data_IF_929391705140
#
_entry.id   IF_929391705140
#
_cell.length_a   1.000
_cell.length_b   1.000
_cell.length_c   1.000
_cell.angle_alpha   90.00
_cell.angle_beta   90.00
_cell.angle_gamma   90.00
#
_symmetry.space_group_name_H-M   'P 1'
#
loop_
_entity.id
_entity.type
_entity.pdbx_description
1 polymer ?
#
# COMPACT_ATOMS: atom_id res chain seq x y z
N UNK A 1 -7.57 -19.48 -50.21
CA UNK A 1 -7.30 -19.69 -49.18
C UNK A 1 -7.50 -18.52 -48.11
N UNK A 2 -7.93 -18.46 -47.31
CA UNK A 2 -8.21 -17.18 -46.20
C UNK A 2 -10.00 -16.95 -46.17
N UNK A 3 -10.58 -17.61 -45.76
CA UNK A 3 -12.04 -16.87 -45.32
C UNK A 3 -11.86 -16.00 -44.05
N UNK A 4 -12.31 -14.51 -44.04
CA UNK A 4 -12.54 -13.45 -43.43
C UNK A 4 -14.20 -13.94 -42.72
N UNK A 5 -13.89 -14.52 -41.56
CA UNK A 5 -15.28 -14.80 -40.89
C UNK A 5 -15.76 -13.64 -40.26
N UNK A 6 -16.70 -12.81 -40.63
CA UNK A 6 -17.40 -12.05 -39.82
C UNK A 6 -17.60 -12.57 -38.81
N UNK A 7 -17.32 -11.61 -37.60
CA UNK A 7 -17.60 -11.39 -36.33
C UNK A 7 -18.38 -10.54 -36.10
N UNK A 8 -20.01 -10.96 -36.08
CA UNK A 8 -20.99 -9.96 -35.97
C UNK A 8 -20.50 -8.62 -34.78
N UNK A 9 -20.64 -7.30 -35.20
CA UNK A 9 -21.18 -6.37 -34.64
C UNK A 9 -21.65 -6.12 -32.98
N UNK A 10 -22.51 -7.46 -32.84
CA UNK A 10 -23.51 -7.66 -31.94
C UNK A 10 -23.10 -7.89 -30.48
N UNK A 11 -20.94 -7.98 -30.09
CA UNK A 11 -20.55 -8.11 -29.18
C UNK A 11 -20.27 -6.63 -28.19
N UNK A 12 -19.93 -5.67 -29.08
CA UNK A 12 -19.77 -4.51 -28.71
C UNK A 12 -20.93 -3.52 -28.37
N UNK A 13 -22.54 -3.69 -28.49
CA UNK A 13 -23.47 -3.19 -28.19
C UNK A 13 -24.55 -3.38 -27.26
N UNK A 14 -23.80 -4.23 -26.19
CA UNK A 14 -24.61 -4.88 -25.04
C UNK A 14 -24.15 -4.04 -23.40
N UNK A 15 -23.23 -3.21 -23.79
CA UNK A 15 -23.36 -2.06 -22.78
C UNK A 15 -24.34 -1.11 -22.90
N UNK A 16 -25.63 -1.82 -22.34
CA UNK A 16 -26.89 -1.06 -21.87
C UNK A 16 -26.33 0.06 -21.36
N UNK A 17 -27.32 0.92 -21.74
CA UNK A 17 -27.16 2.77 -21.42
C UNK A 17 -27.67 2.42 -19.47
N UNK A 18 -26.85 2.15 -18.80
CA UNK A 18 -26.45 2.76 -17.57
C UNK A 18 -26.35 3.68 -17.57
N UNK A 19 -27.33 4.57 -17.26
CA UNK A 19 -27.38 5.96 -17.05
C UNK A 19 -26.05 6.11 -15.73
N UNK A 20 -25.00 6.61 -16.25
CA UNK A 20 -23.72 7.11 -15.46
C UNK A 20 -24.48 7.74 -13.80
N UNK A 21 -23.87 7.11 -12.98
CA UNK A 21 -24.32 7.97 -11.68
C UNK A 21 -24.05 9.16 -11.75
N UNK A 22 -25.18 9.56 -11.25
CA UNK A 22 -25.00 11.77 -11.03
C UNK A 22 -24.63 11.81 -9.86
N UNK A 23 -24.70 11.24 -9.08
CA UNK A 23 -24.25 11.53 -7.55
C UNK A 23 -23.21 10.99 -6.86
N UNK A 24 -22.54 11.07 -5.79
CA UNK A 24 -21.30 10.19 -5.19
C UNK A 24 -22.10 8.89 -4.43
N UNK A 25 -23.13 8.74 -4.20
CA UNK A 25 -23.89 7.56 -3.79
C UNK A 25 -23.95 6.40 -4.94
N UNK A 26 -24.62 6.91 -5.96
CA UNK A 26 -24.78 5.70 -7.22
C UNK A 26 -23.54 5.47 -7.50
N UNK A 27 -22.32 6.18 -8.05
CA UNK A 27 -21.17 6.21 -8.05
C UNK A 27 -20.62 4.74 -6.75
N UNK A 28 -20.65 4.80 -5.88
CA UNK A 28 -20.46 3.84 -5.39
C UNK A 28 -20.89 2.38 -5.26
N UNK A 29 -22.40 2.46 -5.40
CA UNK A 29 -23.45 1.39 -5.50
C UNK A 29 -22.78 1.00 -6.64
N UNK A 30 -22.66 1.45 -7.77
CA UNK A 30 -22.56 1.22 -9.33
C UNK A 30 -21.03 0.35 -9.19
N UNK A 31 -19.73 0.97 -8.52
CA UNK A 31 -18.67 0.15 -8.24
C UNK A 31 -18.66 -0.96 -7.17
N UNK A 32 -19.68 -1.04 -6.15
CA UNK A 32 -19.53 -2.35 -5.12
C UNK A 32 -20.28 -3.29 -6.10
N UNK A 33 -21.46 -2.85 -6.38
CA UNK A 33 -22.24 -4.27 -7.87
C UNK A 33 -21.01 -4.58 -8.29
N UNK A 34 -20.30 -4.02 -9.34
CA UNK A 34 -19.45 -4.59 -10.48
C UNK A 34 -17.47 -4.85 -9.16
N UNK A 35 -17.40 -4.75 -8.31
CA UNK A 35 -16.61 -5.34 -7.45
C UNK A 35 -16.35 -6.78 -6.90
N UNK A 36 -15.01 -6.89 -7.73
CA UNK A 36 -14.60 -8.85 -7.44
C UNK A 36 -14.16 -8.91 -6.53
N UNK A 37 -15.01 -9.72 -5.59
CA UNK A 37 -14.63 -9.97 -4.18
C UNK A 37 -13.64 -10.76 -4.11
N UNK A 38 -13.54 -11.63 -5.16
CA UNK A 38 -11.98 -12.64 -5.13
C UNK A 38 -10.89 -11.81 -4.66
N UNK A 39 -10.80 -10.75 -5.02
CA UNK A 39 -9.57 -9.85 -4.77
C UNK A 39 -9.69 -9.37 -3.33
N UNK A 40 -10.93 -9.14 -2.89
CA UNK A 40 -10.82 -8.95 -1.57
C UNK A 40 -10.09 -9.79 -0.62
N UNK A 41 -10.69 -11.03 -1.01
CA UNK A 41 -10.73 -12.16 -0.47
C UNK A 41 -8.78 -12.47 0.20
N UNK A 42 -8.50 -12.53 -1.56
CA UNK A 42 -7.20 -12.62 -1.62
C UNK A 42 -6.11 -11.29 -0.53
N UNK A 43 -6.44 -10.33 -0.59
CA UNK A 43 -5.59 -9.20 -0.07
C UNK A 43 -6.09 -9.77 1.46
N UNK A 44 -7.22 -9.73 2.28
CA UNK A 44 -7.05 -10.39 3.91
C UNK A 44 -6.71 -11.50 4.02
N UNK A 45 -6.58 -12.46 3.12
CA UNK A 45 -5.48 -13.98 3.23
C UNK A 45 -4.45 -13.52 3.15
N UNK A 46 -3.84 -12.97 2.42
CA UNK A 46 -2.19 -12.08 2.46
C UNK A 46 -2.01 -11.31 3.62
N UNK A 47 -2.48 -10.57 4.64
CA UNK A 47 -2.36 -10.11 5.02
C UNK A 47 -2.37 -10.78 6.50
N UNK A 48 -3.33 -11.90 6.55
CA UNK A 48 -3.30 -12.77 7.42
C UNK A 48 -2.53 -13.99 7.97
N UNK A 49 -1.78 -14.44 6.44
CA UNK A 49 0.01 -15.61 6.38
C UNK A 49 0.33 -14.30 6.68
N UNK A 50 0.81 -13.26 6.75
CA UNK A 50 1.66 -12.39 6.89
C UNK A 50 1.68 -12.21 8.88
N UNK A 51 0.67 -12.08 8.90
CA UNK A 51 0.27 -11.57 10.82
C UNK A 51 0.70 -13.19 11.13
N UNK A 52 1.06 -14.39 10.84
CA UNK A 52 0.71 -15.64 11.26
C UNK A 52 2.39 -15.92 11.37
N UNK A 53 3.16 -14.99 10.21
CA UNK A 53 4.91 -15.46 10.20
C UNK A 53 5.49 -14.45 10.81
N UNK A 54 4.95 -12.98 11.38
CA UNK A 54 5.25 -12.10 11.64
C UNK A 54 4.63 -11.53 12.75
N UNK A 55 4.28 -11.92 13.51
CA UNK A 55 3.67 -11.29 14.63
C UNK A 55 4.32 -10.34 15.44
N UNK A 56 3.57 -9.52 16.40
CA UNK A 56 4.61 -8.24 16.79
C UNK A 56 5.67 -8.49 17.49
N UNK A 57 5.25 -9.24 18.85
CA UNK A 57 5.64 -9.88 19.34
C UNK A 57 7.77 -10.79 18.70
N UNK A 58 7.22 -11.34 17.77
CA UNK A 58 8.49 -11.59 16.97
C UNK A 58 8.94 -10.41 16.07
N UNK A 59 8.96 -9.26 15.88
CA UNK A 59 9.84 -8.60 15.07
C UNK A 59 11.03 -8.01 16.33
N UNK A 60 11.18 -8.02 17.36
CA UNK A 60 12.25 -8.34 18.51
C UNK A 60 13.50 -9.01 18.26
N UNK A 61 12.44 -10.36 17.84
CA UNK A 61 13.67 -11.49 17.27
C UNK A 61 14.05 -11.70 16.36
N UNK A 62 14.41 -11.11 15.07
CA UNK A 62 14.31 -11.01 13.79
C UNK A 62 15.91 -11.32 13.83
N UNK A 63 16.35 -11.94 13.37
CA UNK A 63 18.35 -12.05 12.32
C UNK A 63 17.52 -11.20 11.24
N UNK A 64 19.36 -10.70 10.69
CA UNK A 64 19.38 -9.26 9.58
C UNK A 64 18.92 -10.49 8.45
N UNK A 65 19.17 -12.19 8.60
CA UNK A 65 18.66 -12.54 7.51
C UNK A 65 17.01 -13.19 7.21
N UNK A 66 16.25 -13.05 8.37
CA UNK A 66 15.50 -12.76 8.53
C UNK A 66 14.37 -12.23 8.43
N UNK A 67 15.15 -10.58 8.07
CA UNK A 67 14.71 -9.59 7.34
C UNK A 67 14.83 -9.13 6.29
N UNK A 68 16.00 -9.08 5.96
CA UNK A 68 16.47 -8.76 3.91
C UNK A 68 15.93 -9.19 3.19
N UNK A 69 14.90 -8.87 1.88
CA UNK A 69 14.94 -8.72 1.25
C UNK A 69 16.33 -9.60 -0.15
N UNK A 70 16.25 -10.40 -1.03
CA UNK A 70 17.44 -10.79 -2.05
C UNK A 70 18.28 -11.91 -1.74
N UNK A 71 18.03 -12.88 -0.95
CA UNK A 71 18.44 -14.16 -0.52
C UNK A 71 17.64 -15.13 -1.09
N UNK A 72 16.43 -14.72 -1.61
CA UNK A 72 15.56 -16.47 -2.01
C UNK A 72 14.94 -16.89 -1.01
N UNK A 73 14.75 -15.98 0.06
CA UNK A 73 14.09 -16.78 1.36
C UNK A 73 12.61 -16.31 1.42
N UNK A 74 11.82 -16.50 1.94
CA UNK A 74 10.32 -15.95 2.41
C UNK A 74 10.86 -14.81 3.88
N UNK A 75 11.77 -13.93 3.97
CA UNK A 75 12.06 -13.14 4.43
C UNK A 75 11.44 -11.74 4.67
N UNK A 76 11.08 -11.58 6.08
CA UNK A 76 9.98 -10.27 6.30
C UNK A 76 10.00 -9.07 5.11
N UNK A 77 11.05 -8.52 4.32
CA UNK A 77 10.69 -7.83 3.54
C UNK A 77 10.29 -8.55 2.18
N UNK A 78 10.83 -9.59 1.80
CA UNK A 78 10.34 -10.35 0.76
C UNK A 78 8.27 -10.44 1.31
N UNK A 79 8.25 -11.16 2.45
CA UNK A 79 7.07 -11.28 2.23
C UNK A 79 6.02 -9.71 2.58
N UNK A 80 6.60 -8.62 2.82
CA UNK A 80 5.66 -7.37 2.83
C UNK A 80 6.17 -7.21 1.24
N UNK A 81 6.61 -7.30 0.34
CA UNK A 81 6.19 -7.21 -0.94
C UNK A 81 5.79 -7.67 -1.37
N UNK A 82 6.23 -9.14 -1.54
CA UNK A 82 6.01 -9.59 -2.74
C UNK A 82 4.48 -10.75 -2.10
N UNK A 83 4.65 -10.92 -0.67
CA UNK A 83 3.54 -12.11 -0.55
C UNK A 83 1.80 -10.80 -0.10
N UNK A 84 2.36 -9.89 0.32
CA UNK A 84 1.16 -9.08 0.42
C UNK A 84 1.29 -7.87 -0.53
N UNK A 85 1.29 -8.27 -1.50
CA UNK A 85 0.96 -7.73 -2.98
C UNK A 85 -0.43 -6.84 -3.68
N UNK A 86 -0.70 -8.56 -2.90
CA UNK A 86 -2.46 -7.89 -3.17
C UNK A 86 -3.47 -6.86 -1.86
N UNK A 87 -2.89 -6.82 -0.39
CA UNK A 87 -3.18 -6.33 0.41
C UNK A 87 -2.67 -4.76 -0.21
N UNK A 88 -1.50 -4.18 -0.48
CA UNK A 88 -0.81 -2.65 -0.98
C UNK A 88 0.37 -3.07 -2.11
N UNK A 89 0.24 -2.46 -2.83
CA UNK A 89 1.29 -2.25 -3.82
C UNK A 89 2.22 -1.08 -3.32
N UNK A 90 3.81 -1.76 -2.96
CA UNK A 90 5.10 -0.98 -3.35
C UNK A 90 5.76 -0.55 -3.91
N UNK A 91 5.83 -1.48 -5.09
CA UNK A 91 6.28 -1.19 -6.50
C UNK A 91 6.28 -0.18 -6.71
N UNK A 92 7.88 0.36 -7.56
CA UNK A 92 8.32 1.93 -7.74
C UNK A 92 9.19 2.53 -6.88
N UNK A 93 9.43 1.86 -5.95
CA UNK A 93 10.76 2.05 -5.40
C UNK A 93 12.08 1.13 -5.08
N UNK A 94 13.39 1.12 -5.35
CA UNK A 94 14.39 0.50 -5.09
C UNK A 94 14.16 -0.30 -4.09
N UNK A 95 15.11 -1.36 -3.76
CA UNK A 95 14.78 -1.95 -1.96
C UNK A 95 15.70 -1.53 -1.23
N UNK A 96 16.26 -0.54 -1.89
CA UNK A 96 16.77 0.63 -0.58
C UNK A 96 15.44 1.39 0.53
N UNK A 97 14.46 1.01 -0.38
CA UNK A 97 13.27 1.51 0.76
C UNK A 97 13.62 0.58 1.92
N UNK A 98 13.77 -0.14 2.14
CA UNK A 98 13.76 -1.20 3.48
C UNK A 98 15.06 -0.72 4.23
N UNK A 99 15.97 -0.16 3.84
CA UNK A 99 17.29 1.00 4.82
C UNK A 99 17.95 -0.52 4.46
N UNK A 100 18.20 -1.70 4.56
CA UNK A 100 19.63 -2.70 4.37
C UNK A 100 18.79 -3.48 3.23
N UNK A 101 19.64 -4.64 2.77
CA UNK A 101 19.09 -5.60 1.20
C UNK A 101 20.54 -5.95 0.96
N UNK A 102 19.93 -7.55 0.66
CA UNK A 102 21.29 -8.36 -0.41
C UNK A 102 21.08 -8.17 -1.72
N UNK A 103 21.92 -7.85 -2.17
CA UNK A 103 22.13 -7.56 -3.96
C UNK A 103 23.42 -6.49 -4.55
N UNK A 104 22.60 -6.35 -5.94
CA UNK A 104 23.38 -5.73 -6.57
C UNK A 104 23.10 -4.20 -7.04
N UNK A 105 23.82 -3.38 -6.96
CA UNK A 105 23.44 -1.73 -7.79
C UNK A 105 23.72 -1.75 -8.89
N UNK A 106 23.23 -0.73 -10.12
CA UNK A 106 23.46 -0.61 -11.45
C UNK A 106 25.20 -0.31 -11.56
N UNK A 107 25.67 0.37 -10.62
CA UNK A 107 26.92 0.71 -10.43
C UNK A 107 28.16 -0.33 -9.78
N UNK A 108 27.71 -1.43 -9.25
CA UNK A 108 28.34 -2.37 -8.41
C UNK A 108 27.60 -3.94 -8.57
N UNK A 109 28.25 -5.00 -9.86
CA UNK A 109 26.99 -5.73 -10.07
C UNK A 109 27.21 -7.20 -8.71
N UNK A 110 28.27 -6.74 -7.71
CA UNK A 110 28.42 -7.87 -6.76
C UNK A 110 27.70 -7.94 -6.26
N UNK A 111 27.08 -9.10 -6.00
CA UNK A 111 26.13 -9.84 -4.78
C UNK A 111 26.72 -9.73 -3.35
N UNK A 112 25.68 -8.65 -2.30
CA UNK A 112 26.43 -8.32 -1.16
C UNK A 112 25.32 -7.33 -0.54
N UNK A 113 25.17 -7.29 0.87
CA UNK A 113 24.31 -6.63 1.80
C UNK A 113 24.61 -5.02 1.39
N UNK A 114 23.85 -4.37 1.33
CA UNK A 114 23.82 -2.94 0.63
C UNK A 114 22.91 -1.97 1.69
N UNK A 115 23.13 -1.02 1.96
CA UNK A 115 22.58 -0.14 3.05
C UNK A 115 22.16 1.39 2.49
N UNK A 116 21.18 1.79 2.98
CA UNK A 116 21.27 3.54 2.86
C UNK A 116 21.55 4.18 4.12
N UNK A 117 22.68 5.25 3.93
CA UNK A 117 23.47 6.20 4.81
C UNK A 117 22.82 6.58 6.22
N UNK A 118 21.49 6.59 5.68
CA UNK A 118 20.42 6.49 7.20
C UNK A 118 20.57 5.72 8.27
N UNK A 119 20.87 4.63 7.73
CA UNK A 119 21.22 3.57 8.96
C UNK A 119 22.65 3.17 9.72
N UNK A 120 23.49 4.00 9.06
CA UNK A 120 25.00 3.93 8.83
C UNK A 120 25.77 4.19 7.95
N UNK A 121 27.34 4.38 8.15
CA UNK A 121 28.08 4.56 7.28
C UNK A 121 29.15 3.70 6.65
N UNK A 122 30.00 4.20 5.71
CA UNK A 122 30.60 3.25 5.72
C UNK A 122 31.99 2.34 6.07
N UNK A 123 32.08 2.32 7.74
CA UNK A 123 32.54 1.80 8.45
C UNK A 123 31.54 0.97 9.28
N UNK A 124 30.07 0.95 8.82
CA UNK A 124 29.05 0.46 9.27
C UNK A 124 29.48 -1.07 9.12
N UNK A 125 29.31 -2.38 10.09
CA UNK A 125 28.93 -3.37 9.97
C UNK A 125 27.43 -3.65 9.63
N UNK A 126 27.06 -4.84 8.63
CA UNK A 126 25.78 -4.98 8.47
C UNK A 126 24.66 -5.10 9.86
N UNK A 127 25.45 -5.90 11.20
CA UNK A 127 24.79 -6.02 11.71
C UNK A 127 24.12 -4.87 12.84
N UNK A 128 25.19 -3.78 12.46
CA UNK A 128 24.88 -2.33 12.86
C UNK A 128 23.54 -1.53 12.19
N UNK A 129 24.34 -1.69 10.86
CA UNK A 129 23.08 -0.84 10.26
C UNK A 129 21.54 -2.12 10.45
N UNK A 130 21.75 -3.22 10.65
CA UNK A 130 20.03 -4.27 11.24
C UNK A 130 19.78 -3.58 12.47
N UNK A 131 20.21 -3.40 13.40
CA UNK A 131 20.30 -2.88 14.68
C UNK A 131 19.31 -1.58 14.46
N UNK A 132 20.13 -0.41 13.56
CA UNK A 132 19.21 0.66 13.41
C UNK A 132 18.26 0.70 12.44
N UNK A 133 17.69 -0.01 11.83
CA UNK A 133 16.70 -0.32 10.72
C UNK A 133 15.68 -1.03 11.85
N UNK A 134 16.22 -1.84 12.68
CA UNK A 134 15.45 -3.01 13.49
C UNK A 134 14.66 -2.14 14.55
N UNK A 135 15.26 -1.05 15.21
CA UNK A 135 14.62 -0.06 16.12
C UNK A 135 14.02 0.79 15.42
N UNK A 136 14.10 1.75 14.46
CA UNK A 136 13.21 2.31 13.41
C UNK A 136 12.10 1.69 13.10
N UNK A 137 12.09 0.00 12.89
CA UNK A 137 11.20 -0.69 12.64
C UNK A 137 10.19 -0.95 13.86
N UNK A 138 10.78 -1.10 15.24
CA UNK A 138 10.00 -1.25 16.21
C UNK A 138 9.48 0.50 16.87
N UNK A 139 9.77 1.27 16.62
CA UNK A 139 9.80 2.44 17.10
C UNK A 139 8.46 3.05 15.85
N UNK A 140 8.25 2.98 14.26
CA UNK A 140 7.23 3.16 14.15
C UNK A 140 5.80 2.44 14.20
N UNK A 141 6.18 1.25 14.48
CA UNK A 141 5.43 0.14 15.14
C UNK A 141 4.29 1.19 16.38
N UNK A 142 5.35 1.25 17.13
CA UNK A 142 4.82 2.25 18.21
C UNK A 142 4.42 2.94 18.28
N UNK A 143 4.81 3.67 17.38
CA UNK A 143 4.08 5.60 17.32
C UNK A 143 3.26 5.36 16.26
N UNK A 144 2.79 3.98 15.35
CA UNK A 144 1.13 3.85 14.86
C UNK A 144 0.30 3.49 15.57
N UNK A 145 0.71 2.81 16.93
CA UNK A 145 -0.47 2.75 18.36
C UNK A 145 -0.87 3.72 19.17
N UNK A 146 -0.25 4.87 19.09
CA UNK A 146 -0.27 6.07 19.27
C UNK A 146 -1.04 6.74 18.81
N UNK A 147 -1.04 6.77 17.22
CA UNK A 147 -1.11 7.80 16.26
C UNK A 147 -0.28 9.09 16.38
N UNK A 148 1.03 9.26 16.56
CA UNK A 148 1.86 10.00 16.49
C UNK A 148 2.32 9.95 15.25
N UNK A 149 1.55 11.20 14.25
CA UNK A 149 1.73 11.17 12.98
C UNK A 149 2.66 11.86 12.60
N UNK A 150 3.67 12.74 13.55
CA UNK A 150 5.27 13.28 13.75
C UNK A 150 6.25 12.57 14.15
N UNK A 151 6.16 11.68 14.73
CA UNK A 151 6.75 10.53 15.16
C UNK A 151 7.01 9.35 13.93
N UNK A 152 5.90 9.53 13.56
CA UNK A 152 5.78 8.45 12.36
C UNK A 152 6.49 8.73 10.81
N UNK A 153 6.61 10.10 10.64
CA UNK A 153 6.33 11.00 9.32
C UNK A 153 8.34 11.45 9.67
N UNK A 154 9.14 11.32 10.83
CA UNK A 154 10.28 11.88 11.20
C UNK A 154 10.79 10.59 11.12
N UNK A 155 10.27 9.44 11.56
CA UNK A 155 11.02 8.11 11.38
C UNK A 155 11.75 7.63 9.44
N UNK A 156 12.79 7.06 10.02
CA UNK A 156 14.08 7.24 8.87
C UNK A 156 13.73 6.31 7.78
N UNK A 157 13.04 5.41 8.00
CA UNK A 157 12.43 4.41 6.85
C UNK A 157 11.32 4.94 6.00
N UNK A 158 11.52 4.52 4.60
CA UNK A 158 10.85 5.19 3.58
C UNK A 158 9.43 5.14 4.09
N UNK A 159 9.03 6.39 3.04
CA UNK A 159 7.50 6.43 2.77
C UNK A 159 6.72 5.13 2.86
N UNK A 160 7.14 4.88 1.73
CA UNK A 160 6.43 3.21 0.84
C UNK A 160 6.11 2.29 2.11
N UNK A 161 7.04 2.15 2.61
CA UNK A 161 7.35 1.05 3.92
C UNK A 161 6.79 1.04 4.87
N UNK A 162 6.63 2.77 5.82
CA UNK A 162 5.75 3.06 6.57
C UNK A 162 4.50 2.82 6.55
N UNK A 163 4.05 3.37 5.51
CA UNK A 163 2.57 3.08 4.98
C UNK A 163 2.20 1.84 4.40
N UNK A 164 3.06 1.32 4.63
CA UNK A 164 2.79 -0.48 4.05
C UNK A 164 2.79 -1.58 5.22
N UNK A 165 3.41 -0.83 6.16
CA UNK A 165 3.78 -1.81 7.44
C UNK A 165 2.74 -1.44 8.70
N UNK A 166 2.12 0.22 8.77
CA UNK A 166 1.04 0.67 9.45
C UNK A 166 0.07 0.21 9.05
N UNK A 167 -0.16 -0.02 7.89
CA UNK A 167 -1.72 -0.69 6.96
C UNK A 167 -1.61 -2.19 7.91
N UNK A 168 -0.66 -2.80 7.35
CA UNK A 168 -0.68 -4.56 7.78
C UNK A 168 -1.05 -4.86 9.20
N UNK A 169 -0.24 -4.13 10.22
CA UNK A 169 -0.26 -3.96 11.66
C UNK A 169 -1.12 -3.21 12.19
N UNK A 170 -2.12 -2.11 11.55
CA UNK A 170 -2.90 -0.95 12.03
C UNK A 170 -4.41 -1.05 11.28
N UNK A 171 -4.58 -1.75 10.21
CA UNK A 171 -5.63 -1.54 9.53
C UNK A 171 -7.14 -0.75 9.71
N UNK A 172 -7.34 -0.57 11.20
CA UNK A 172 -7.77 0.47 11.70
C UNK A 172 -7.76 1.47 12.07
N UNK A 173 -6.27 2.17 11.59
CA UNK A 173 -5.85 3.44 11.84
C UNK A 173 -5.38 3.62 10.21
N UNK A 174 -4.93 2.99 9.76
CA UNK A 174 -4.24 3.45 8.29
C UNK A 174 -4.90 2.91 6.88
N UNK A 175 -5.17 2.96 6.18
CA UNK A 175 -5.83 2.68 4.68
C UNK A 175 -4.71 2.12 3.91
N UNK A 176 -4.69 1.18 3.23
CA UNK A 176 -3.79 0.57 2.63
C UNK A 176 -2.92 0.85 1.44
N UNK A 177 -2.95 2.37 1.00
CA UNK A 177 -2.11 3.17 0.29
C UNK A 177 -1.28 3.60 0.68
N UNK A 178 -0.05 3.18 0.11
CA UNK A 178 1.20 3.31 -0.01
C UNK A 178 2.36 4.84 -0.19
N UNK A 179 1.94 5.18 -1.54
CA UNK A 179 2.41 6.23 -2.37
C UNK A 179 1.94 7.79 -1.99
N UNK A 180 3.55 8.57 -1.06
CA UNK A 180 2.72 9.38 -0.68
C UNK A 180 2.10 10.57 -1.72
N UNK A 181 2.00 10.76 -3.01
CA UNK A 181 1.85 11.11 -4.04
C UNK A 181 0.18 11.33 -4.00
N UNK A 182 0.18 9.63 -4.09
CA UNK A 182 -1.36 9.33 -4.05
C UNK A 182 -2.53 9.88 -3.16
N UNK A 183 -1.49 9.40 -1.90
CA UNK A 183 -2.53 9.63 -0.46
C UNK A 183 -3.35 11.37 -0.23
N UNK A 184 -2.01 12.03 -1.16
CA UNK A 184 -1.78 13.29 -1.13
C UNK A 184 -3.44 13.54 -1.92
N UNK A 185 -3.30 13.33 -3.14
CA UNK A 185 -4.05 13.77 -4.18
C UNK A 185 -5.56 13.16 -4.05
N UNK A 186 -5.86 12.08 -3.63
CA UNK A 186 -7.01 11.23 -3.19
C UNK A 186 -7.54 12.15 -1.84
N UNK A 187 -6.68 12.63 -1.12
CA UNK A 187 -6.91 13.40 0.26
C UNK A 187 -7.27 14.98 -0.30
N UNK A 188 -7.11 15.59 -1.33
CA UNK A 188 -7.43 16.77 -1.73
C UNK A 188 -8.42 16.41 -2.82
N UNK A 189 -9.00 15.47 -3.03
CA UNK A 189 -10.32 15.18 -4.06
C UNK A 189 -11.58 15.05 -3.33
N UNK A 190 -10.77 14.66 -2.13
CA UNK A 190 -12.24 14.17 -1.21
C UNK A 190 -12.02 15.05 -0.31
N UNK A 191 -11.76 16.20 -0.20
CA UNK A 191 -12.06 17.57 0.47
C UNK A 191 -10.89 18.00 2.15
N UNK A 192 -10.11 16.94 2.24
CA UNK A 192 -9.10 16.88 3.79
C UNK A 192 -8.37 18.21 2.89
N UNK A 193 -8.02 18.98 4.21
CA UNK A 193 -7.44 20.22 3.82
C UNK A 193 -6.19 19.54 4.18
N UNK A 194 -5.01 20.25 3.60
CA UNK A 194 -3.35 20.11 3.62
C UNK A 194 -2.79 19.51 5.20
N UNK A 195 -1.94 18.54 5.08
CA UNK A 195 -1.68 18.35 6.47
C UNK A 195 0.00 18.07 6.21
N UNK A 196 0.62 18.47 7.53
CA UNK A 196 1.71 18.01 7.64
C UNK A 196 2.54 17.18 7.06
N UNK A 197 1.81 16.07 7.75
CA UNK A 197 2.32 14.65 7.89
C UNK A 197 1.46 13.74 7.31
N UNK A 198 2.07 12.59 6.17
CA UNK A 198 1.78 12.30 5.32
C UNK A 198 0.35 10.75 5.64
N UNK A 199 1.57 10.19 7.00
CA UNK A 199 0.89 9.53 7.79
C UNK A 199 -0.90 9.78 8.47
N UNK A 200 -0.96 11.20 8.34
CA UNK A 200 -2.11 11.61 8.96
C UNK A 200 -3.19 11.74 7.57
N UNK A 201 -2.81 12.03 6.17
CA UNK A 201 -3.51 11.42 4.96
C UNK A 201 -4.07 10.32 5.52
N UNK A 202 -3.33 9.27 5.10
CA UNK A 202 -3.50 7.74 5.46
C UNK A 202 -4.62 7.57 6.48
N UNK A 203 -4.47 7.93 7.37
CA UNK A 203 -5.55 7.90 8.68
C UNK A 203 -6.85 8.43 8.67
N UNK A 204 -6.70 10.03 8.18
CA UNK A 204 -7.68 10.62 7.92
C UNK A 204 -8.51 10.16 6.60
N UNK A 205 -8.01 9.32 5.37
CA UNK A 205 -8.82 8.83 4.33
C UNK A 205 -9.62 7.58 4.97
N UNK A 206 -8.71 6.66 6.17
CA UNK A 206 -9.67 5.83 6.97
C UNK A 206 -10.79 6.19 7.71
N UNK A 207 -10.44 7.38 7.92
CA UNK A 207 -11.83 8.13 8.89
C UNK A 207 -12.81 7.73 7.74
N UNK A 208 -12.47 8.91 6.60
CA UNK A 208 -13.60 9.22 5.68
C UNK A 208 -14.48 8.29 5.23
N UNK A 209 -13.98 6.79 5.43
CA UNK A 209 -14.26 5.57 4.80
C UNK A 209 -15.23 4.94 5.90
N UNK A 210 -14.99 5.55 7.11
CA UNK A 210 -15.81 5.01 8.19
C UNK A 210 -16.90 6.34 8.48
N UNK A 211 -16.96 7.36 8.08
CA UNK A 211 -17.85 8.60 7.66
C UNK A 211 -18.89 8.18 6.97
N UNK A 212 -19.11 7.64 5.72
CA UNK A 212 -19.73 7.49 4.55
C UNK A 212 -20.48 6.59 5.39
N UNK A 213 -22.16 6.44 4.79
CA UNK A 213 -22.73 5.40 5.02
C UNK A 213 -23.17 3.85 4.32
N UNK A 214 -22.22 3.97 3.49
CA UNK A 214 -21.88 2.75 2.36
C UNK A 214 -20.74 2.09 2.84
N UNK A 215 -19.49 2.89 2.48
CA UNK A 215 -18.20 2.46 2.84
C UNK A 215 -17.43 2.30 4.02
N UNK A 216 -18.61 2.62 5.22
CA UNK A 216 -18.14 2.04 6.32
C UNK A 216 -17.67 0.41 6.16
N UNK A 217 -18.80 0.01 5.49
CA UNK A 217 -18.88 -1.61 6.08
C UNK A 217 -17.82 -1.88 5.03
N UNK A 218 -17.20 -1.99 3.90
CA UNK A 218 -16.43 -1.64 2.86
C UNK A 218 -14.76 -2.65 3.73
N UNK A 219 -14.31 -3.72 3.73
CA UNK A 219 -12.66 -3.32 3.74
C UNK A 219 -12.05 -2.40 3.22
N UNK A 220 -11.12 -2.17 3.97
CA UNK A 220 -9.78 -1.23 3.05
C UNK A 220 -9.15 -1.80 2.02
N UNK A 221 -9.13 -2.99 1.69
CA UNK A 221 -8.67 -3.39 0.15
C UNK A 221 -9.93 -2.68 -0.82
N UNK A 222 -11.31 -3.12 -0.66
CA UNK A 222 -12.21 -2.77 -1.51
C UNK A 222 -12.56 -1.24 -1.87
N UNK A 223 -12.04 -0.32 -0.37
CA UNK A 223 -11.99 1.00 -0.21
C UNK A 223 -11.43 1.57 -1.20
N UNK A 224 -9.72 1.25 -0.88
CA UNK A 224 -8.52 1.56 -1.66
C UNK A 224 -8.89 1.11 -3.32
N UNK A 225 -9.65 0.45 -3.23
CA UNK A 225 -9.50 -0.30 -5.17
C UNK A 225 -10.53 0.81 -5.50
N UNK A 226 -11.84 1.38 -4.78
CA UNK A 226 -12.24 2.58 -5.06
C UNK A 226 -11.51 3.84 -5.15
N UNK A 227 -11.07 4.30 -4.30
CA UNK A 227 -10.62 5.45 -4.61
C UNK A 227 -9.41 5.89 -5.57
N UNK A 228 -8.86 4.42 -6.00
CA UNK A 228 -8.17 4.32 -7.25
C UNK A 228 -9.01 4.80 -8.12
N UNK A 229 -10.16 3.63 -8.70
CA UNK A 229 -11.02 3.69 -9.93
C UNK A 229 -11.42 5.29 -9.99
N UNK A 230 -11.66 6.17 -8.62
CA UNK A 230 -12.62 7.13 -8.57
C UNK A 230 -11.49 8.32 -9.03
N UNK A 231 -10.35 8.32 -8.14
CA UNK A 231 -9.18 9.36 -8.20
C UNK A 231 -8.03 9.33 -9.08
N UNK A 232 -7.10 8.21 -8.84
CA UNK A 232 -6.09 7.97 -9.88
C UNK A 232 -6.45 7.75 -11.20
N UNK A 233 -7.03 7.01 -11.36
CA UNK A 233 -7.39 5.71 -13.16
C UNK A 233 -8.63 6.89 -14.02
N UNK A 234 -9.16 7.65 -13.06
CA UNK A 234 -10.05 7.90 -13.33
C UNK A 234 -11.47 6.74 -13.93
N UNK A 235 -11.23 6.17 -13.88
CA UNK A 235 -12.29 4.69 -14.70
C UNK A 235 -14.00 4.81 -14.32
N UNK A 236 -14.37 5.26 -13.22
CA UNK A 236 -15.48 5.82 -12.34
C UNK A 236 -16.38 6.88 -12.89
N UNK A 237 -15.51 8.05 -13.47
CA UNK A 237 -15.95 9.43 -13.96
C UNK A 237 -16.26 9.59 -15.26
N UNK A 238 -17.58 10.38 -15.54
CA UNK A 238 -17.97 10.82 -16.60
C UNK A 238 -18.05 12.29 -16.23
N UNK A 239 -16.53 12.87 -16.36
CA UNK A 239 -16.94 14.40 -16.32
C UNK A 239 -16.89 14.87 -14.48
N UNK A 240 -16.66 16.17 -14.32
CA UNK A 240 -16.34 16.66 -13.40
C UNK A 240 -17.94 16.78 -12.11
N UNK A 241 -18.09 15.93 -11.32
CA UNK A 241 -18.74 16.84 -10.47
C UNK A 241 -18.60 18.02 -9.47
N UNK A 242 -19.16 18.93 -10.31
CA UNK A 242 -18.97 20.19 -9.39
C UNK A 242 -19.39 20.16 -7.95
N UNK A 243 -18.54 20.62 -6.88
CA UNK A 243 -18.79 20.36 -5.32
C UNK A 243 -19.67 21.27 -4.78
#
# INVERSE_FOLDING_TARGET
>A
MLEFHNVPLKTILRRAIMSLPTNFNDILRFFEKDYDTAKEDNALSARGQFLQLYPLNHLKKMTLDDYVIGKGTASFCACVEVKTRTWANMQGATALKFGIYYGKSKSDPTVRYRFTQKFGDDDSTNKEVFANVKDALLDLIQSGKELDFRAIDENPLSQMFKAKILSLYFPEHFINICSKDHLKEIAMEMGIKEQQFISKYQHLLFKKKLEHKITRNWSNPKYMSFLYAQFIRKDLSSAPAVI
#
